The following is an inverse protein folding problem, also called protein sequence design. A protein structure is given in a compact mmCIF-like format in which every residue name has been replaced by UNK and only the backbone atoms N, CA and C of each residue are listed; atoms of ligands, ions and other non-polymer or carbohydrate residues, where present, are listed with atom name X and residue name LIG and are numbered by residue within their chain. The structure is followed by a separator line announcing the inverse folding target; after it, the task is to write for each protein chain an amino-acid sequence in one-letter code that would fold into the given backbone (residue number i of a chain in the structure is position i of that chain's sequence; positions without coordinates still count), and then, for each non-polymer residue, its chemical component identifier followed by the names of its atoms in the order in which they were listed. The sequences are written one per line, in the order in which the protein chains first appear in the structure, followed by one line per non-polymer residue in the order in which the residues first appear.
data_IF_807696344730
#
_entry.id   IF_807696344730
#
_cell.length_a   1.000
_cell.length_b   1.000
_cell.length_c   1.000
_cell.angle_alpha   90.00
_cell.angle_beta   90.00
_cell.angle_gamma   90.00
#
_symmetry.space_group_name_H-M   'P 1'
#
loop_
_entity.id
_entity.type
_entity.pdbx_description
1 polymer ?
#
# COMPACT_ATOMS: atom_id res chain seq x y z
N UNK A 1 -51.34 -35.00 -35.12
CA UNK A 1 -52.27 -34.33 -35.28
C UNK A 1 -51.93 -33.51 -34.20
N UNK A 2 -51.79 -31.64 -34.54
CA UNK A 2 -51.36 -31.12 -33.66
C UNK A 2 -50.35 -30.41 -33.21
N UNK A 3 -49.25 -29.29 -33.04
CA UNK A 3 -49.53 -28.15 -32.65
C UNK A 3 -48.45 -27.18 -32.93
N UNK A 4 -48.17 -26.27 -33.61
CA UNK A 4 -48.10 -24.98 -33.06
C UNK A 4 -46.89 -24.65 -32.19
N UNK A 5 -45.52 -24.11 -32.55
CA UNK A 5 -45.47 -22.55 -32.84
C UNK A 5 -44.16 -22.06 -32.09
N UNK A 6 -43.30 -20.92 -31.92
CA UNK A 6 -43.71 -19.88 -33.28
C UNK A 6 -42.26 -19.42 -33.64
N UNK A 7 -41.93 -18.22 -34.15
CA UNK A 7 -41.08 -17.14 -34.42
C UNK A 7 -40.29 -17.65 -35.58
N UNK A 8 -41.10 -16.60 -36.55
CA UNK A 8 -39.69 -15.68 -37.54
C UNK A 8 -38.87 -15.11 -36.72
N UNK A 9 -38.12 -14.78 -37.88
CA UNK A 9 -36.69 -13.86 -38.02
C UNK A 9 -36.82 -12.71 -37.85
N UNK A 10 -36.03 -11.62 -37.31
CA UNK A 10 -35.32 -10.20 -37.88
C UNK A 10 -34.40 -10.45 -37.58
N UNK A 11 -33.43 -10.60 -38.81
CA UNK A 11 -31.91 -9.51 -38.53
C UNK A 11 -32.08 -8.17 -38.81
N UNK A 12 -31.64 -7.64 -37.74
CA UNK A 12 -31.40 -6.02 -37.73
C UNK A 12 -29.79 -5.80 -38.39
N UNK A 13 -30.17 -4.64 -39.53
CA UNK A 13 -28.30 -4.67 -39.57
C UNK A 13 -28.02 -3.08 -38.96
N UNK A 14 -26.89 -3.43 -38.48
CA UNK A 14 -25.90 -2.02 -38.23
C UNK A 14 -26.54 -0.57 -38.55
N UNK A 15 -26.09 0.00 -37.05
CA UNK A 15 -24.47 1.02 -36.95
C UNK A 15 -24.69 1.64 -35.57
N UNK A 16 -23.77 1.28 -34.86
CA UNK A 16 -23.57 2.20 -33.81
C UNK A 16 -22.65 3.08 -34.50
N UNK A 17 -23.19 4.59 -33.83
CA UNK A 17 -22.63 5.96 -34.58
C UNK A 17 -21.65 6.03 -33.53
N UNK A 18 -20.17 5.79 -33.31
CA UNK A 18 -19.23 5.53 -32.70
C UNK A 18 -18.69 7.13 -32.78
N UNK A 19 -19.48 7.82 -31.78
CA UNK A 19 -19.20 8.74 -31.08
C UNK A 19 -17.71 8.71 -30.10
N UNK A 20 -16.78 8.92 -30.98
CA UNK A 20 -15.61 9.59 -30.27
C UNK A 20 -15.39 10.82 -29.71
N UNK A 21 -15.87 10.39 -28.53
CA UNK A 21 -15.93 11.86 -27.59
C UNK A 21 -14.03 11.44 -26.91
N UNK A 22 -13.26 12.18 -27.29
CA UNK A 22 -11.84 12.55 -26.79
C UNK A 22 -11.99 12.41 -25.44
N UNK A 23 -11.31 11.45 -24.55
CA UNK A 23 -10.97 11.61 -23.20
C UNK A 23 -9.92 12.38 -23.55
N UNK A 24 -9.67 13.35 -23.42
CA UNK A 24 -8.72 14.39 -23.11
C UNK A 24 -8.85 13.85 -21.27
N UNK A 25 -8.14 12.35 -20.71
CA UNK A 25 -7.92 12.19 -19.71
C UNK A 25 -6.87 13.38 -19.33
N UNK A 26 -7.10 14.63 -18.74
CA UNK A 26 -5.89 15.23 -18.51
C UNK A 26 -6.15 14.63 -16.92
N UNK A 27 -5.08 13.29 -16.96
CA UNK A 27 -4.34 13.38 -15.63
C UNK A 27 -3.63 13.81 -15.35
N UNK A 28 -4.06 14.56 -14.19
CA UNK A 28 -2.75 15.52 -13.73
C UNK A 28 -1.44 14.28 -13.58
N UNK A 29 -0.56 14.77 -14.52
CA UNK A 29 1.13 14.40 -13.99
C UNK A 29 1.48 14.65 -12.71
N UNK A 30 1.11 13.41 -11.81
CA UNK A 30 1.25 13.38 -10.35
C UNK A 30 1.30 14.96 -9.62
N UNK A 31 0.21 14.85 -8.92
CA UNK A 31 1.09 15.47 -7.21
C UNK A 31 2.00 14.70 -7.01
N UNK A 32 3.50 15.39 -6.57
CA UNK A 32 4.15 14.71 -5.87
C UNK A 32 3.77 14.81 -4.90
N UNK A 33 3.48 13.55 -4.18
CA UNK A 33 2.45 13.64 -3.24
C UNK A 33 3.24 14.05 -2.40
N UNK A 34 2.68 14.82 -1.37
CA UNK A 34 3.81 16.00 -0.15
C UNK A 34 3.78 14.41 0.73
N UNK A 35 5.18 13.94 0.80
CA UNK A 35 5.86 13.25 1.43
C UNK A 35 5.28 13.68 3.15
N UNK A 36 4.42 12.79 3.42
CA UNK A 36 3.90 13.48 4.92
C UNK A 36 5.45 13.55 5.94
N UNK A 37 5.25 14.65 6.74
CA UNK A 37 5.68 14.94 7.53
C UNK A 37 6.54 13.50 8.48
N UNK A 38 8.15 13.39 8.42
CA UNK A 38 8.68 11.82 9.20
C UNK A 38 8.37 12.45 10.35
N UNK A 39 8.33 11.52 11.20
CA UNK A 39 8.21 11.93 13.09
C UNK A 39 10.04 11.57 13.25
N UNK A 40 10.52 12.79 14.14
CA UNK A 40 11.99 12.74 14.43
C UNK A 40 12.51 10.96 15.25
N UNK A 41 11.47 10.84 15.87
CA UNK A 41 11.72 9.33 16.84
C UNK A 41 11.12 8.08 15.87
N UNK A 42 11.44 8.25 14.38
CA UNK A 42 11.00 7.01 13.81
C UNK A 42 11.62 5.95 14.24
N UNK A 43 13.11 6.07 14.33
CA UNK A 43 14.32 5.16 14.13
C UNK A 43 14.37 4.35 15.72
N UNK A 44 14.01 5.39 16.49
CA UNK A 44 13.58 4.67 18.11
C UNK A 44 12.79 4.06 18.64
N UNK A 45 11.86 4.79 17.90
CA UNK A 45 10.41 4.46 18.34
C UNK A 45 9.08 3.96 17.40
N UNK A 46 8.82 2.15 17.70
CA UNK A 46 8.04 1.88 17.05
C UNK A 46 6.93 2.44 17.01
N UNK A 47 5.73 2.93 15.88
CA UNK A 47 4.42 3.38 15.69
C UNK A 47 3.34 2.90 16.76
N UNK A 48 3.31 3.39 17.87
CA UNK A 48 2.00 3.18 18.68
C UNK A 48 0.92 2.14 18.90
N UNK A 49 0.19 2.31 17.57
CA UNK A 49 -0.90 1.83 17.06
C UNK A 49 -0.17 0.50 16.66
N UNK A 50 0.88 0.20 15.70
CA UNK A 50 1.50 -1.07 15.25
C UNK A 50 2.17 -1.74 16.46
N UNK A 51 2.57 -1.10 17.16
CA UNK A 51 3.42 -1.95 18.27
C UNK A 51 3.55 -1.52 19.48
N UNK A 52 2.68 -1.93 20.38
CA UNK A 52 2.70 -0.84 22.15
C UNK A 52 3.90 -0.91 22.49
N UNK A 53 4.43 -0.76 23.61
CA UNK A 53 5.67 -0.61 24.64
C UNK A 53 5.23 -1.39 25.21
N UNK A 54 4.12 -2.02 25.70
CA UNK A 54 3.86 -2.74 26.69
C UNK A 54 4.03 -4.37 26.31
N UNK A 55 3.98 -4.75 24.97
CA UNK A 55 4.57 -5.66 24.27
C UNK A 55 5.24 -6.65 24.34
N UNK A 56 4.94 -7.73 24.83
CA UNK A 56 6.05 -9.03 25.29
C UNK A 56 7.64 -9.27 24.35
N UNK A 57 7.13 -8.99 23.35
CA UNK A 57 8.01 -9.07 21.86
C UNK A 57 8.43 -7.93 21.71
N UNK A 58 8.41 -6.60 22.60
CA UNK A 58 8.74 -5.22 22.27
C UNK A 58 10.29 -5.22 22.34
N UNK A 59 11.00 -5.45 23.14
CA UNK A 59 12.60 -5.32 23.38
C UNK A 59 12.57 -6.57 21.95
N UNK A 60 12.66 -7.74 22.02
CA UNK A 60 12.95 -8.23 20.77
C UNK A 60 12.70 -7.58 19.51
N UNK A 61 11.69 -6.86 19.12
CA UNK A 61 11.82 -6.47 18.13
C UNK A 61 12.54 -5.14 17.91
N UNK A 62 12.62 -4.57 18.93
CA UNK A 62 13.81 -3.41 19.16
C UNK A 62 14.71 -3.52 18.28
N UNK A 63 15.64 -4.89 18.97
CA UNK A 63 16.77 -5.04 19.07
C UNK A 63 16.78 -5.40 17.63
N UNK A 64 16.32 -6.50 17.00
CA UNK A 64 16.55 -7.01 16.15
C UNK A 64 16.22 -5.51 14.34
N UNK A 65 15.23 -4.86 14.89
CA UNK A 65 15.39 -3.59 14.19
C UNK A 65 16.43 -2.64 14.50
N UNK A 66 17.11 -2.56 15.44
CA UNK A 66 18.34 -1.92 15.15
C UNK A 66 19.60 -2.19 15.05
N UNK A 67 19.50 -3.99 15.35
CA UNK A 67 20.83 -4.80 14.42
C UNK A 67 20.58 -4.76 12.65
N UNK A 68 19.19 -4.21 12.25
CA UNK A 68 19.30 -4.17 10.86
C UNK A 68 19.59 -2.82 10.27
N UNK A 69 18.88 -2.00 11.41
CA UNK A 69 19.54 -0.37 11.27
C UNK A 69 20.75 -0.66 10.85
N UNK A 70 21.89 -1.19 12.21
CA UNK A 70 23.07 -1.20 11.96
C UNK A 70 23.44 -1.35 11.17
N UNK A 71 23.19 -2.97 10.63
CA UNK A 71 24.14 -3.46 9.50
C UNK A 71 23.60 -2.93 8.09
N UNK A 72 22.91 -1.64 8.18
CA UNK A 72 22.18 -1.22 7.07
C UNK A 72 21.62 -2.06 6.27
N UNK A 73 20.65 -3.01 6.47
CA UNK A 73 20.04 -3.87 5.71
C UNK A 73 19.00 -3.11 5.97
N UNK A 74 17.66 -3.00 4.97
CA UNK A 74 16.36 -2.65 4.31
C UNK A 74 15.31 -3.24 5.53
N UNK A 75 15.53 -3.99 5.77
CA UNK A 75 14.52 -4.97 6.25
C UNK A 75 15.22 -5.85 7.52
N UNK A 76 14.00 -6.37 8.51
CA UNK A 76 14.31 -6.86 9.73
C UNK A 76 13.27 -8.17 9.69
N UNK A 77 13.51 -9.70 10.32
CA UNK A 77 12.79 -10.87 10.17
C UNK A 77 11.94 -10.47 11.64
N UNK A 78 10.66 -10.20 11.63
CA UNK A 78 9.67 -9.81 12.76
C UNK A 78 9.52 -11.37 13.20
N UNK A 79 9.87 -11.00 14.83
CA UNK A 79 9.21 -12.37 15.65
C UNK A 79 8.29 -12.40 15.83
N UNK A 80 7.09 -11.69 15.91
CA UNK A 80 5.80 -12.05 16.37
C UNK A 80 5.11 -12.24 14.83
N UNK A 81 5.21 -11.64 13.51
CA UNK A 81 4.64 -12.35 12.78
C UNK A 81 5.57 -12.88 11.70
N UNK A 82 6.79 -13.40 11.32
CA UNK A 82 7.76 -13.50 10.97
C UNK A 82 7.78 -12.90 9.44
N UNK A 83 6.81 -12.07 9.32
CA UNK A 83 7.37 -11.59 8.12
C UNK A 83 8.71 -10.89 7.87
N UNK A 84 9.11 -10.55 7.02
CA UNK A 84 10.63 -8.84 6.60
C UNK A 84 9.48 -7.82 6.81
N UNK A 85 9.84 -7.10 7.70
CA UNK A 85 9.39 -5.70 7.92
C UNK A 85 10.54 -4.51 7.73
N UNK A 86 10.20 -3.39 6.86
CA UNK A 86 11.08 -2.85 6.91
C UNK A 86 11.84 -2.15 7.77
N UNK A 87 12.93 -1.49 7.84
CA UNK A 87 13.33 -0.37 8.76
C UNK A 87 12.87 1.04 8.55
N UNK A 88 13.24 1.77 9.59
CA UNK A 88 12.56 3.35 9.57
C UNK A 88 13.84 3.34 8.88
N UNK A 89 14.52 3.61 9.13
CA UNK A 89 15.86 4.25 8.23
C UNK A 89 15.87 3.65 6.75
N UNK A 90 15.21 2.77 6.15
CA UNK A 90 15.32 2.55 4.61
C UNK A 90 14.07 3.36 4.50
N UNK A 91 12.73 3.45 4.80
CA UNK A 91 11.76 4.17 4.38
C UNK A 91 11.93 5.70 4.78
N UNK A 92 12.74 6.04 5.41
CA UNK A 92 12.83 7.10 5.44
C UNK A 92 14.18 7.52 4.43
N UNK A 93 14.93 6.91 3.92
CA UNK A 93 15.55 6.82 2.91
C UNK A 93 14.62 7.24 1.41
N UNK A 94 13.30 6.12 1.28
CA UNK A 94 12.68 5.90 0.05
C UNK A 94 11.99 6.65 0.07
N UNK A 95 11.92 7.73 1.30
CA UNK A 95 10.73 8.83 0.72
C UNK A 95 9.09 8.76 1.09
N UNK A 96 8.75 7.12 1.41
CA UNK A 96 7.21 6.90 0.79
C UNK A 96 6.92 5.93 2.38
N UNK A 97 5.34 5.65 2.75
CA UNK A 97 5.27 4.80 3.00
C UNK A 97 4.59 3.68 2.21
N UNK A 98 5.38 2.04 2.89
CA UNK A 98 5.27 0.98 2.50
C UNK A 98 4.05 0.61 1.80
N UNK A 99 2.92 0.87 2.72
CA UNK A 99 1.49 0.40 2.50
C UNK A 99 0.99 -0.74 3.02
N UNK A 100 2.10 -1.56 3.41
CA UNK A 100 1.63 -2.47 4.51
C UNK A 100 1.21 -2.55 5.91
N UNK A 101 1.30 -1.37 6.45
CA UNK A 101 1.67 -1.32 8.01
C UNK A 101 2.66 -1.60 8.97
N UNK A 102 3.71 -1.67 8.08
CA UNK A 102 5.54 -1.69 8.91
C UNK A 102 5.03 -1.18 10.40
N UNK A 103 6.20 -1.46 11.50
CA UNK A 103 6.52 -1.42 12.77
C UNK A 103 6.53 -0.15 12.83
N UNK A 104 7.61 0.75 11.86
CA UNK A 104 8.45 1.37 12.34
C UNK A 104 8.10 2.79 11.33
N UNK A 105 6.96 2.78 11.24
CA UNK A 105 6.66 3.88 9.84
C UNK A 105 7.18 5.06 10.53
N UNK A 106 7.82 6.08 9.56
CA UNK A 106 8.32 7.28 9.71
C UNK A 106 7.35 8.08 9.51
N UNK A 107 6.12 7.59 8.75
CA UNK A 107 5.08 8.70 8.18
C UNK A 107 3.79 8.50 8.71
N UNK A 108 3.45 9.83 9.33
CA UNK A 108 1.96 9.98 10.35
C UNK A 108 0.88 10.07 9.16
N UNK A 109 -0.19 9.34 9.16
CA UNK A 109 -1.22 9.80 8.22
C UNK A 109 -0.91 8.75 6.55
N UNK A 110 0.08 8.39 6.38
CA UNK A 110 0.50 8.29 4.85
C UNK A 110 -0.41 6.52 4.82
N UNK A 111 -0.96 5.82 5.79
CA UNK A 111 -1.42 4.75 5.63
C UNK A 111 -2.12 4.42 6.25
N UNK A 112 -2.92 5.10 6.93
CA UNK A 112 -4.44 5.10 7.59
C UNK A 112 -5.82 3.82 6.65
#
# INVERSE_FOLDING_TARGET
MSWSGPGAARVLPSSCPRTSRSSTSERPSGSVGRVPPMRPDHLERPHPQRLASTHVRFTEVMARHAEAVAAGSPTYRDPLSGYQVFTAAFLAQRGTCCDTGCRHCPYLGACE
#
